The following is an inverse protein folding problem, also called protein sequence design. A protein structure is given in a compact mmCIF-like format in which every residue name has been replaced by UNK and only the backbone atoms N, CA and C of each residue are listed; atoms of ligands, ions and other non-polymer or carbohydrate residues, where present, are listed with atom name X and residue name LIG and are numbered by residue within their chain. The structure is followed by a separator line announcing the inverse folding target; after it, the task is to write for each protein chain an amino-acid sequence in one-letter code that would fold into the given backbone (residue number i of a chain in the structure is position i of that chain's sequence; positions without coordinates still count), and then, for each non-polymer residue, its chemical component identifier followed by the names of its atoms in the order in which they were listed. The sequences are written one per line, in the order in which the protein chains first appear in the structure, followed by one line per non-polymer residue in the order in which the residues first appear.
data_IF_235739017768
#
_entry.id   IF_235739017768
#
_cell.length_a   1.000
_cell.length_b   1.000
_cell.length_c   1.000
_cell.angle_alpha   90.00
_cell.angle_beta   90.00
_cell.angle_gamma   90.00
#
_symmetry.space_group_name_H-M   'P 1'
#
loop_
_entity.id
_entity.type
_entity.pdbx_description
1 polymer ?
#
# COMPACT_ATOMS: atom_id res chain seq x y z
N UNK A 1 -8.52 5.41 -8.27
CA UNK A 1 -7.85 6.60 -8.62
C UNK A 1 -7.01 6.88 -7.51
N UNK A 2 -5.96 6.28 -7.63
CA UNK A 2 -4.80 6.88 -6.88
C UNK A 2 -4.57 7.86 -5.72
N UNK A 3 -4.77 7.57 -4.63
CA UNK A 3 -5.08 9.36 -3.76
C UNK A 3 -3.78 9.94 -4.19
N UNK A 4 -3.69 11.00 -3.93
CA UNK A 4 -2.03 12.00 -4.01
C UNK A 4 -1.44 11.91 -3.23
N UNK A 5 -2.25 11.94 -1.81
CA UNK A 5 -1.44 12.02 -0.44
C UNK A 5 -0.38 10.68 -0.31
N UNK A 6 -0.94 9.73 -1.19
CA UNK A 6 -0.01 8.27 -1.02
C UNK A 6 0.85 8.31 -1.71
N UNK A 7 1.06 9.54 -2.99
CA UNK A 7 1.93 9.39 -3.90
C UNK A 7 2.63 10.83 -3.37
N UNK A 8 2.41 11.32 -2.66
CA UNK A 8 3.28 12.39 -1.96
C UNK A 8 4.09 12.30 -0.54
N UNK A 9 3.71 10.92 0.14
CA UNK A 9 4.33 10.51 1.35
C UNK A 9 5.70 10.40 0.57
N UNK A 10 6.46 10.55 2.19
CA UNK A 10 8.19 10.48 1.50
C UNK A 10 8.75 9.06 2.21
N UNK A 11 7.53 9.09 2.76
CA UNK A 11 8.54 7.86 4.29
C UNK A 11 7.14 6.77 4.46
N UNK A 12 7.56 5.57 4.97
CA UNK A 12 7.05 4.74 5.39
C UNK A 12 6.02 5.11 6.51
N UNK A 13 6.52 6.13 7.29
CA UNK A 13 5.64 6.81 8.35
C UNK A 13 4.74 7.90 8.27
N UNK A 14 4.79 8.16 6.81
CA UNK A 14 3.69 9.11 6.34
C UNK A 14 2.44 8.29 6.19
N UNK A 15 2.50 6.90 5.40
CA UNK A 15 1.91 5.77 5.27
C UNK A 15 1.15 5.39 6.35
N UNK A 16 1.82 5.29 7.08
CA UNK A 16 1.27 4.88 8.46
C UNK A 16 0.67 5.75 9.43
N UNK A 17 0.91 6.84 9.20
CA UNK A 17 0.37 8.07 9.74
C UNK A 17 -1.10 7.90 9.05
N UNK A 18 -1.40 7.81 7.67
CA UNK A 18 -1.97 7.77 6.91
C UNK A 18 -3.44 6.74 7.42
N UNK A 19 -2.98 5.29 7.70
CA UNK A 19 -3.63 4.17 7.83
C UNK A 19 -3.82 4.52 9.62
N UNK A 20 -3.18 5.20 10.31
CA UNK A 20 -3.56 5.52 12.15
C UNK A 20 -5.00 6.31 11.47
N UNK A 21 -4.72 7.18 11.20
CA UNK A 21 -6.13 8.32 10.70
C UNK A 21 -7.38 7.94 10.38
N UNK A 22 -7.33 6.36 10.22
CA UNK A 22 -7.92 5.68 9.43
C UNK A 22 -8.33 5.45 7.68
N UNK A 23 -7.24 5.76 7.14
CA UNK A 23 -7.02 5.80 5.49
C UNK A 23 -7.29 7.25 5.03
N UNK A 24 -7.53 7.80 3.96
CA UNK A 24 -7.34 8.74 3.13
C UNK A 24 -8.60 9.20 3.25
N UNK A 25 -9.03 10.54 2.56
CA UNK A 25 -10.11 10.72 2.11
C UNK A 25 -11.07 9.75 0.71
N UNK A 26 -10.48 8.69 0.42
CA UNK A 26 -10.91 8.36 -0.82
C UNK A 26 -10.67 6.65 -0.51
N UNK A 27 -10.24 6.27 0.57
CA UNK A 27 -9.77 4.72 0.77
C UNK A 27 -9.77 4.24 2.03
N UNK A 28 -9.51 3.05 2.48
CA UNK A 28 -9.47 2.84 3.33
C UNK A 28 -8.24 2.28 3.97
N UNK A 29 -7.78 2.13 5.49
CA UNK A 29 -6.29 1.92 5.63
C UNK A 29 -5.63 0.82 5.21
N UNK A 30 -6.94 -0.53 4.60
CA UNK A 30 -6.21 -1.52 3.79
C UNK A 30 -6.13 -1.00 2.40
N UNK A 31 -6.81 -0.12 1.86
CA UNK A 31 -6.51 0.28 0.59
C UNK A 31 -5.49 1.02 0.32
N UNK A 32 -4.95 1.88 1.67
CA UNK A 32 -4.06 2.82 1.48
C UNK A 32 -2.44 1.91 1.39
N UNK A 33 -2.86 1.00 2.65
CA UNK A 33 -1.73 -0.07 2.14
C UNK A 33 -1.27 -0.97 1.03
N UNK A 34 -2.20 -1.25 0.65
CA UNK A 34 -2.29 -2.05 -0.24
C UNK A 34 -1.61 -0.87 -1.80
N UNK A 35 -2.01 0.07 -1.62
CA UNK A 35 -1.83 0.71 -2.93
C UNK A 35 -0.13 0.98 -2.38
N UNK A 36 0.10 1.35 -1.64
CA UNK A 36 1.54 1.83 -1.14
C UNK A 36 2.23 0.75 -1.65
N UNK A 37 1.79 -0.42 -1.53
CA UNK A 37 2.73 -1.87 -1.46
C UNK A 37 2.73 -1.60 -3.11
N UNK A 38 1.26 -2.20 -4.22
CA UNK A 38 1.90 -1.57 -5.03
C UNK A 38 2.36 -0.68 -5.61
N UNK A 39 2.60 0.73 -4.88
CA UNK A 39 3.16 1.60 -5.77
C UNK A 39 5.18 1.37 -5.78
N UNK A 40 5.21 0.61 -4.54
CA UNK A 40 6.58 0.29 -4.63
C UNK A 40 6.97 -1.27 -5.75
N UNK A 41 6.17 -1.51 -5.75
CA UNK A 41 6.27 -3.03 -6.90
C UNK A 41 6.62 -2.36 -8.19
N UNK A 42 5.77 -1.39 -8.79
CA UNK A 42 6.03 -1.16 -10.33
C UNK A 42 6.87 0.11 -10.18
N UNK A 43 7.52 1.09 -9.15
CA UNK A 43 8.86 1.38 -8.75
C UNK A 43 9.92 0.27 -9.15
N UNK A 44 9.76 -1.24 -8.74
CA UNK A 44 11.26 -1.39 -8.91
C UNK A 44 10.95 -2.12 -10.50
N UNK A 45 12.16 -2.62 -11.30
CA UNK A 45 12.06 -3.20 -12.49
C UNK A 45 11.41 -4.88 -12.29
N UNK A 46 11.07 -5.22 -11.28
CA UNK A 46 9.83 -6.61 -11.09
C UNK A 46 9.07 -7.02 -10.36
N UNK A 47 8.14 -6.89 -11.04
CA UNK A 47 6.86 -6.83 -10.84
C UNK A 47 6.45 -7.95 -9.84
N UNK A 48 6.96 -7.97 -8.69
CA UNK A 48 6.70 -9.04 -7.57
C UNK A 48 5.65 -9.18 -6.23
N UNK A 49 5.24 -10.49 -6.46
CA UNK A 49 4.31 -10.67 -5.19
C UNK A 49 4.65 -10.59 -3.48
N UNK A 50 5.65 -10.85 -3.85
CA UNK A 50 6.58 -11.15 -2.57
C UNK A 50 7.24 -10.18 -2.08
N UNK A 51 7.39 -9.02 -3.29
CA UNK A 51 8.01 -7.17 -3.07
C UNK A 51 6.72 -6.77 -2.28
N UNK A 52 5.43 -7.13 -2.82
CA UNK A 52 3.96 -6.30 -1.89
C UNK A 52 4.30 -6.67 -0.52
N UNK A 53 4.39 -7.84 -0.15
CA UNK A 53 4.34 -8.65 1.08
C UNK A 53 5.40 -7.97 2.12
N UNK A 54 6.22 -8.17 1.38
CA UNK A 54 7.75 -6.90 2.26
C UNK A 54 7.11 -5.83 2.63
N UNK A 55 6.69 -5.21 2.01
CA UNK A 55 5.86 -3.27 2.01
C UNK A 55 4.99 -3.92 3.02
N UNK A 56 4.18 -4.38 3.19
CA UNK A 56 2.83 -4.50 3.83
C UNK A 56 3.47 -4.93 5.30
N UNK A 57 4.42 -5.90 5.29
CA UNK A 57 5.29 -6.43 6.35
C UNK A 57 5.56 -5.02 7.25
N UNK A 58 6.55 -4.33 6.15
CA UNK A 58 7.40 -3.36 7.08
C UNK A 58 6.44 -2.23 7.51
N UNK A 59 5.29 -1.78 6.72
CA UNK A 59 4.05 -0.98 7.16
C UNK A 59 3.83 -1.60 9.01
N UNK A 60 3.28 -3.13 9.09
CA UNK A 60 3.22 -3.75 10.38
C UNK A 60 4.16 -3.19 11.31
N UNK A 61 5.65 -3.57 10.63
CA UNK A 61 6.93 -3.55 11.99
C UNK A 61 6.80 -1.68 12.28
N UNK A 62 6.70 -1.02 11.47
CA UNK A 62 6.41 0.29 11.57
C UNK A 62 4.74 0.96 12.65
N UNK A 63 4.72 -0.02 12.59
CA UNK A 63 3.50 0.24 14.13
C UNK A 63 2.10 0.35 13.56
N UNK A 64 2.03 0.11 11.58
CA UNK A 64 0.72 -0.02 10.98
C UNK A 64 -0.53 -0.87 11.30
N UNK A 65 -1.78 -0.39 11.90
CA UNK A 65 -2.60 -1.62 12.00
C UNK A 65 -3.73 -1.42 10.87
N UNK A 66 -4.16 -2.26 10.11
CA UNK A 66 -4.88 -2.40 9.14
C UNK A 66 -4.97 -3.87 8.81
N UNK A 67 -6.05 -4.84 8.14
CA UNK A 67 -6.01 -5.99 7.50
C UNK A 67 -5.29 -6.59 6.60
N UNK A 68 -4.17 -7.27 6.92
CA UNK A 68 -3.07 -7.49 6.09
C UNK A 68 -3.73 -8.71 4.99
N UNK A 69 -4.34 -9.40 4.94
CA UNK A 69 -4.85 -10.34 3.94
C UNK A 69 -5.87 -9.23 2.96
N UNK A 70 -6.58 -8.26 3.46
CA UNK A 70 -7.59 -7.68 2.89
C UNK A 70 -6.19 -6.00 2.18
N UNK A 71 -5.51 -5.83 2.74
CA UNK A 71 -4.44 -4.98 2.06
C UNK A 71 -3.66 -5.63 1.26
N UNK A 72 -3.21 -6.54 1.06
CA UNK A 72 -2.78 -7.81 -0.20
C UNK A 72 -3.81 -7.83 -0.87
N UNK A 73 -4.95 -8.35 -1.16
CA UNK A 73 -6.19 -8.30 -1.83
C UNK A 73 -6.09 -6.96 -2.57
N UNK A 74 -6.02 -5.52 -2.10
CA UNK A 74 -5.60 -4.35 -2.71
C UNK A 74 -4.51 -3.92 -3.41
N UNK A 75 -3.45 -4.74 -3.01
CA UNK A 75 -1.89 -4.68 -4.02
C UNK A 75 -2.13 -5.36 -5.10
N UNK A 76 -2.68 -7.03 -5.15
CA UNK A 76 -2.69 -7.84 -6.11
C UNK A 76 -3.82 -7.08 -6.93
N UNK A 77 -5.13 -6.59 -7.18
CA UNK A 77 -6.04 -6.09 -7.49
C UNK A 77 -5.49 -4.87 -8.38
N UNK A 78 -4.93 -4.05 -8.30
CA UNK A 78 -3.70 -3.13 -8.71
C UNK A 78 -2.42 -4.04 -9.61
N UNK A 79 -1.91 -4.68 -9.38
CA UNK A 79 -0.61 -5.06 -10.31
C UNK A 79 -1.80 -5.65 -11.62
N UNK A 80 -2.83 -6.50 -11.49
CA UNK A 80 -3.85 -6.72 -12.32
C UNK A 80 -3.99 -5.83 -13.29
N UNK A 81 -4.92 -5.05 -12.68
CA UNK A 81 -5.48 -4.10 -13.42
C UNK A 81 -4.19 -3.25 -14.19
N UNK A 82 -2.75 -3.06 -14.06
CA UNK A 82 -1.88 -2.30 -14.80
C UNK A 82 -1.17 -3.09 -15.72
N UNK A 83 -1.81 -4.33 -15.96
CA UNK A 83 -1.35 -4.97 -17.17
C UNK A 83 -1.71 -5.41 -18.22
N UNK A 84 -3.26 -4.59 -17.84
CA UNK A 84 -4.30 -4.67 -19.14
C UNK A 84 -4.57 -3.59 -19.96
#
# INVERSE_FOLDING_TARGET
MISTEIKEARSIQDIVQLIDNGGTSSGSPEEVAGTYAYLAIIDSDHVNKDHAKSQLDALIEAGGKFDYDLALEYAESHIIESQH
#
